data_IF_247344425420
#
_entry.id   IF_247344425420
#
_cell.length_a   1.000
_cell.length_b   1.000
_cell.length_c   1.000
_cell.angle_alpha   90.00
_cell.angle_beta   90.00
_cell.angle_gamma   90.00
#
_symmetry.space_group_name_H-M   'P 1'
#
loop_
_entity.id
_entity.type
_entity.pdbx_description
1 polymer ?
#
# COMPACT_ATOMS: atom_id res chain seq x y z
N UNK A 1 -12.47 -26.07 58.86
CA UNK A 1 -12.16 -25.39 57.61
C UNK A 1 -12.31 -27.09 56.60
N UNK A 2 -12.24 -26.16 55.06
CA UNK A 2 -12.26 -26.88 53.89
C UNK A 2 -11.21 -26.82 52.84
N UNK A 3 -10.99 -27.58 52.32
CA UNK A 3 -9.80 -27.56 51.09
C UNK A 3 -10.91 -27.52 49.44
N UNK A 4 -10.15 -26.12 49.10
CA UNK A 4 -10.79 -26.29 47.61
C UNK A 4 -10.08 -26.41 46.71
N UNK A 5 -10.14 -26.45 45.42
CA UNK A 5 -9.13 -26.22 44.41
C UNK A 5 -9.59 -25.35 43.76
N UNK A 6 -9.10 -23.91 43.51
CA UNK A 6 -9.43 -23.01 42.34
C UNK A 6 -8.73 -22.54 41.29
N UNK A 7 -9.11 -22.79 39.73
CA UNK A 7 -7.57 -22.78 38.97
C UNK A 7 -6.34 -23.45 39.02
N UNK A 8 -6.51 -24.68 39.83
CA UNK A 8 -5.30 -25.53 40.38
C UNK A 8 -4.13 -24.51 41.36
N UNK A 9 -4.97 -24.02 41.75
CA UNK A 9 -4.57 -23.66 43.07
C UNK A 9 -5.21 -24.31 44.56
N UNK A 10 -4.89 -25.13 45.34
CA UNK A 10 -4.89 -25.47 46.74
C UNK A 10 -5.48 -24.37 47.59
N UNK A 11 -6.59 -23.91 48.36
CA UNK A 11 -7.04 -23.02 49.23
C UNK A 11 -7.61 -23.77 50.70
N UNK A 12 -7.37 -23.08 51.80
CA UNK A 12 -8.00 -23.69 52.88
C UNK A 12 -8.79 -22.51 53.40
N UNK A 13 -10.25 -22.73 53.42
CA UNK A 13 -11.13 -22.00 54.14
C UNK A 13 -11.60 -22.13 55.11
N UNK A 14 -11.56 -21.42 56.21
CA UNK A 14 -12.16 -21.92 57.54
C UNK A 14 -14.08 -22.48 57.81
N UNK A 15 -14.54 -21.57 57.08
CA UNK A 15 -15.66 -22.40 56.92
C UNK A 15 -16.14 -22.49 55.17
N UNK A 16 -17.26 -23.34 55.47
CA UNK A 16 -17.92 -23.19 54.01
C UNK A 16 -18.51 -21.51 53.50
N UNK A 17 -18.00 -21.07 51.90
CA UNK A 17 -18.50 -19.80 51.89
C UNK A 17 -19.61 -20.44 50.45
N UNK A 18 -20.81 -19.31 50.26
CA UNK A 18 -21.07 -19.24 48.85
C UNK A 18 -20.54 -19.08 47.75
N UNK A 19 -20.32 -19.32 46.68
CA UNK A 19 -19.44 -19.20 45.43
C UNK A 19 -19.48 -17.97 44.96
N UNK A 20 -20.62 -17.10 45.31
CA UNK A 20 -20.61 -15.44 45.59
C UNK A 20 -19.55 -15.16 46.14
N UNK A 21 -18.77 -15.08 47.57
CA UNK A 21 -18.62 -14.89 48.53
C UNK A 21 -16.65 -15.44 48.05
N UNK A 22 -17.09 -16.68 47.96
CA UNK A 22 -15.63 -17.21 47.35
C UNK A 22 -14.80 -15.98 45.78
N UNK A 23 -15.96 -16.05 45.38
CA UNK A 23 -15.77 -15.21 43.88
C UNK A 23 -15.02 -13.41 44.62
N UNK A 24 -15.39 -12.83 45.44
CA UNK A 24 -15.64 -11.51 45.98
C UNK A 24 -13.91 -11.78 46.48
N UNK A 25 -13.13 -12.97 47.02
CA UNK A 25 -12.05 -12.73 48.13
C UNK A 25 -11.20 -12.61 46.64
N UNK A 26 -11.46 -13.46 45.55
CA UNK A 26 -10.85 -12.72 44.53
C UNK A 26 -10.91 -11.74 43.84
N UNK A 27 -11.44 -11.05 44.08
CA UNK A 27 -12.13 -10.01 42.79
C UNK A 27 -12.39 -9.95 41.99
N UNK A 28 -13.43 -11.17 41.96
CA UNK A 28 -13.84 -11.43 40.17
C UNK A 28 -15.38 -11.41 40.25
N UNK A 29 -15.94 -11.49 41.73
CA UNK A 29 -17.47 -11.10 41.46
C UNK A 29 -18.39 -10.00 41.16
N UNK A 30 -17.72 -9.22 40.33
CA UNK A 30 -18.62 -7.90 39.58
C UNK A 30 -17.45 -7.84 37.83
N UNK A 31 -16.80 -8.76 37.47
CA UNK A 31 -16.05 -8.96 36.23
C UNK A 31 -16.93 -9.94 35.33
N UNK A 32 -17.46 -8.95 34.18
CA UNK A 32 -18.21 -9.55 33.33
C UNK A 32 -17.43 -10.31 32.27
N UNK A 33 -18.33 -11.24 31.88
CA UNK A 33 -17.75 -12.47 30.74
C UNK A 33 -16.49 -13.16 31.13
N UNK A 34 -17.23 -13.84 32.52
CA UNK A 34 -16.49 -14.82 33.42
C UNK A 34 -18.04 -15.78 33.12
N UNK A 35 -17.36 -17.38 33.25
CA UNK A 35 -18.27 -18.21 33.42
C UNK A 35 -17.12 -19.18 34.40
N UNK A 36 -18.16 -20.28 35.32
CA UNK A 36 -17.43 -20.96 36.71
C UNK A 36 -18.19 -22.22 36.74
N UNK A 37 -17.09 -23.35 36.32
CA UNK A 37 -17.75 -24.43 37.51
C UNK A 37 -17.02 -24.99 38.27
N UNK A 38 -17.72 -25.65 39.19
CA UNK A 38 -17.32 -26.76 39.85
C UNK A 38 -17.42 -28.44 39.60
N UNK A 39 -16.77 -29.02 39.80
CA UNK A 39 -16.42 -30.36 39.76
C UNK A 39 -16.60 -30.69 38.37
N UNK A 40 -16.27 -29.28 37.23
CA UNK A 40 -16.72 -30.13 35.57
C UNK A 40 -18.12 -29.58 35.59
N UNK A 41 -19.07 -29.30 36.15
CA UNK A 41 -20.16 -28.99 36.03
C UNK A 41 -20.51 -27.01 36.14
N UNK A 42 -21.42 -26.68 35.00
CA UNK A 42 -21.42 -25.30 34.92
C UNK A 42 -22.09 -24.95 36.16
N UNK A 43 -22.25 -23.54 36.71
CA UNK A 43 -23.03 -23.36 37.63
C UNK A 43 -23.47 -21.95 37.35
N UNK A 44 -24.61 -21.80 36.90
CA UNK A 44 -25.22 -20.33 36.08
C UNK A 44 -24.83 -19.53 37.21
N UNK A 45 -24.57 -18.05 36.77
CA UNK A 45 -24.18 -16.34 37.33
C UNK A 45 -25.77 -16.55 38.58
N UNK A 46 -27.07 -16.95 38.09
CA UNK A 46 -28.16 -16.58 39.46
C UNK A 46 -27.91 -17.54 40.33
N UNK A 47 -26.86 -18.81 40.61
CA UNK A 47 -27.15 -19.63 41.59
C UNK A 47 -26.07 -19.50 42.46
N UNK A 48 -25.16 -18.95 41.91
CA UNK A 48 -23.92 -18.08 42.51
C UNK A 48 -23.79 -18.03 44.32
N UNK A 49 -24.88 -17.47 44.60
CA UNK A 49 -25.59 -16.38 45.91
C UNK A 49 -26.13 -18.34 46.77
N UNK A 50 -26.51 -18.87 46.36
CA UNK A 50 -27.07 -20.29 46.74
C UNK A 50 -26.34 -21.53 46.99
N UNK A 51 -25.29 -21.53 46.08
CA UNK A 51 -24.28 -22.45 46.25
C UNK A 51 -23.22 -22.12 47.01
N UNK A 52 -23.21 -23.26 47.81
CA UNK A 52 -22.13 -23.49 49.17
C UNK A 52 -20.85 -24.32 48.34
N UNK A 53 -19.55 -23.98 48.54
CA UNK A 53 -18.59 -25.00 48.44
C UNK A 53 -18.74 -25.60 49.30
N UNK A 54 -18.22 -26.96 48.86
CA UNK A 54 -17.84 -28.21 49.99
C UNK A 54 -16.28 -28.36 50.01
N UNK A 55 -16.09 -29.18 51.08
CA UNK A 55 -14.42 -29.61 50.61
C UNK A 55 -14.37 -30.71 49.88
N UNK A 56 -13.70 -30.70 48.99
CA UNK A 56 -12.71 -31.34 47.86
C UNK A 56 -13.25 -30.94 46.33
N UNK A 57 -14.08 -29.75 46.65
CA UNK A 57 -14.66 -29.21 45.38
C UNK A 57 -13.64 -28.34 44.72
N UNK A 58 -13.31 -28.85 43.23
CA UNK A 58 -12.59 -28.08 42.10
C UNK A 58 -13.26 -27.47 41.69
N UNK A 59 -12.61 -25.68 41.32
CA UNK A 59 -13.90 -24.79 40.74
C UNK A 59 -12.56 -24.18 39.95
N UNK A 60 -13.16 -24.12 39.03
CA UNK A 60 -12.72 -23.30 37.28
C UNK A 60 -13.26 -22.29 37.09
N UNK A 61 -12.35 -20.90 37.05
CA UNK A 61 -12.94 -19.69 36.59
C UNK A 61 -12.17 -19.49 35.47
N UNK A 62 -13.19 -19.53 34.31
CA UNK A 62 -12.84 -19.04 32.70
C UNK A 62 -13.43 -17.62 32.39
N UNK A 63 -12.60 -16.86 31.68
CA UNK A 63 -12.81 -15.45 31.12
C UNK A 63 -12.25 -15.63 29.77
N UNK A 64 -13.17 -14.51 28.93
CA UNK A 64 -12.94 -14.28 27.68
C UNK A 64 -10.95 -13.65 27.48
N UNK A 65 -10.05 -13.78 26.70
CA UNK A 65 -8.80 -13.50 26.84
C UNK A 65 -8.89 -12.68 25.42
N UNK A 66 -8.94 -11.50 25.84
CA UNK A 66 -8.83 -10.58 24.28
C UNK A 66 -7.73 -9.70 24.91
N UNK A 67 -6.70 -8.75 23.57
CA UNK A 67 -6.02 -7.42 24.04
C UNK A 67 -6.10 -6.67 23.21
N UNK A 68 -6.36 -5.18 23.35
CA UNK A 68 -6.40 -4.22 22.34
C UNK A 68 -6.19 -2.74 23.11
N UNK A 69 -5.10 -2.05 22.98
CA UNK A 69 -5.36 -0.92 23.21
C UNK A 69 -6.24 -0.19 21.70
N UNK A 70 -7.09 0.78 22.67
CA UNK A 70 -7.71 2.00 21.47
C UNK A 70 -6.70 2.68 20.76
N UNK A 71 -6.35 2.39 19.59
CA UNK A 71 -6.29 3.54 18.62
C UNK A 71 -6.72 4.32 17.49
N UNK A 72 -7.90 5.23 18.04
CA UNK A 72 -8.62 5.62 17.24
C UNK A 72 -8.32 6.20 16.04
N UNK A 73 -6.96 6.75 15.54
CA UNK A 73 -6.59 7.90 14.38
C UNK A 73 -5.56 7.01 13.70
N UNK A 74 -5.72 6.76 12.60
CA UNK A 74 -4.54 6.24 11.47
C UNK A 74 -3.57 7.20 11.76
N UNK A 75 -1.94 6.86 11.64
CA UNK A 75 -0.68 7.78 11.74
C UNK A 75 -0.31 8.58 10.46
N UNK A 76 -0.21 9.87 10.46
CA UNK A 76 -0.15 10.41 9.60
C UNK A 76 1.15 10.26 8.81
N UNK A 77 1.10 9.56 7.61
CA UNK A 77 2.44 9.20 6.75
C UNK A 77 3.53 10.66 6.27
N UNK A 78 4.56 10.35 6.01
CA UNK A 78 5.10 11.57 5.64
C UNK A 78 5.21 11.36 4.05
N UNK A 79 5.23 12.74 3.44
CA UNK A 79 4.26 12.91 1.68
C UNK A 79 5.50 12.42 1.10
N UNK A 80 5.04 12.02 -0.02
CA UNK A 80 5.70 11.77 -1.13
C UNK A 80 6.74 12.63 -1.66
N UNK A 81 7.93 12.24 -1.88
CA UNK A 81 8.60 13.46 -2.32
C UNK A 81 9.70 13.16 -3.68
N UNK A 82 9.48 13.61 -4.61
CA UNK A 82 9.91 13.40 -6.18
C UNK A 82 10.81 14.47 -6.27
N UNK A 83 11.69 14.85 -6.64
CA UNK A 83 12.88 15.82 -6.89
C UNK A 83 12.04 17.35 -5.98
N UNK A 84 12.03 18.01 -6.49
CA UNK A 84 11.19 18.98 -5.95
C UNK A 84 9.69 19.69 -5.62
N UNK A 85 9.34 17.81 -6.06
CA UNK A 85 7.94 18.17 -5.88
C UNK A 85 7.62 17.17 -4.65
N UNK A 86 6.36 17.89 -3.82
CA UNK A 86 5.69 17.13 -2.87
C UNK A 86 4.26 16.82 -2.47
N UNK A 87 3.41 15.33 -3.25
CA UNK A 87 2.87 14.66 -2.97
C UNK A 87 2.29 14.19 -1.89
N UNK A 88 0.79 13.92 -1.74
CA UNK A 88 0.06 13.39 -0.42
C UNK A 88 -0.58 12.16 -0.77
N UNK A 89 -0.84 12.04 -2.39
CA UNK A 89 -1.22 10.99 -2.86
C UNK A 89 0.04 10.07 -3.49
N UNK A 90 -0.25 8.93 -3.70
CA UNK A 90 1.01 8.21 -3.76
C UNK A 90 0.76 7.26 -4.77
N UNK A 91 -0.70 7.30 -5.49
CA UNK A 91 -1.47 6.98 -6.56
C UNK A 91 -1.01 8.18 -7.90
N UNK A 92 -0.46 7.81 -9.13
CA UNK A 92 -0.31 8.52 -10.11
C UNK A 92 -1.23 7.82 -11.41
N UNK A 93 -1.75 8.83 -12.03
CA UNK A 93 -2.84 8.14 -13.10
C UNK A 93 -2.02 8.60 -14.78
N UNK A 94 -2.69 8.27 -15.92
CA UNK A 94 -3.07 8.52 -17.15
C UNK A 94 -4.04 8.89 -17.58
N UNK A 95 -3.82 9.21 -18.69
CA UNK A 95 -5.17 10.23 -18.85
C UNK A 95 -5.73 9.13 -20.32
N UNK A 96 -4.64 8.14 -20.90
CA UNK A 96 -5.17 7.29 -21.91
C UNK A 96 -6.00 6.17 -21.65
N UNK A 97 -6.94 5.65 -23.22
CA UNK A 97 -8.09 4.63 -23.31
C UNK A 97 -9.65 5.09 -22.27
N UNK A 98 -9.53 6.10 -21.75
CA UNK A 98 -10.84 6.55 -21.08
C UNK A 98 -11.72 6.50 -22.69
N UNK A 99 -13.56 5.90 -22.57
CA UNK A 99 -14.18 6.02 -23.45
C UNK A 99 -14.61 8.07 -23.51
N UNK A 100 -14.21 8.72 -22.22
CA UNK A 100 -15.23 10.09 -23.17
C UNK A 100 -13.81 10.97 -21.60
N UNK A 101 -13.83 12.38 -21.94
CA UNK A 101 -13.06 12.80 -20.71
C UNK A 101 -13.47 13.26 -19.96
N UNK A 102 -14.63 13.21 -19.69
CA UNK A 102 -15.83 12.97 -18.66
C UNK A 102 -15.22 12.15 -17.86
N UNK A 103 -15.30 10.68 -18.07
CA UNK A 103 -15.13 9.58 -16.83
C UNK A 103 -13.55 9.69 -16.63
N UNK A 104 -12.75 9.92 -17.25
CA UNK A 104 -11.51 10.56 -17.38
C UNK A 104 -11.15 11.55 -15.99
N UNK A 105 -11.60 12.36 -16.30
CA UNK A 105 -11.78 13.35 -14.85
C UNK A 105 -11.99 12.87 -13.49
N UNK A 106 -13.68 11.99 -13.92
CA UNK A 106 -14.04 11.41 -12.95
C UNK A 106 -13.23 10.60 -12.10
N UNK A 107 -12.60 9.70 -13.09
CA UNK A 107 -11.96 8.56 -12.30
C UNK A 107 -10.74 8.53 -11.83
N UNK A 108 -10.17 10.13 -11.94
CA UNK A 108 -8.49 10.77 -11.48
C UNK A 108 -9.27 11.56 -10.41
N UNK A 109 -10.44 11.60 -10.26
CA UNK A 109 -11.21 12.75 -8.68
C UNK A 109 -11.04 11.25 -7.91
N UNK A 110 -11.79 10.30 -8.01
CA UNK A 110 -11.81 9.42 -7.55
C UNK A 110 -10.75 8.22 -7.00
N UNK A 111 -9.65 8.05 -7.85
CA UNK A 111 -8.35 7.75 -7.74
C UNK A 111 -7.66 9.13 -6.43
N UNK A 112 -7.96 9.80 -6.10
CA UNK A 112 -7.62 11.34 -5.76
C UNK A 112 -5.96 11.37 -5.93
N UNK A 113 -5.63 11.10 -7.30
CA UNK A 113 -4.13 11.60 -7.84
C UNK A 113 -4.04 13.10 -7.54
N UNK A 114 -2.76 13.59 -7.17
CA UNK A 114 -2.35 14.89 -7.53
C UNK A 114 -1.37 14.47 -8.99
N UNK A 115 -0.59 13.68 -9.98
CA UNK A 115 -0.20 13.69 -11.10
C UNK A 115 -0.83 12.98 -11.77
N UNK A 116 -0.79 13.65 -13.43
CA UNK A 116 -1.40 12.39 -14.10
C UNK A 116 -0.45 13.04 -15.40
N UNK A 117 -0.32 11.50 -16.03
CA UNK A 117 0.60 11.44 -17.11
C UNK A 117 -0.07 12.13 -18.43
N UNK A 118 0.76 13.13 -19.09
CA UNK A 118 -0.10 13.47 -20.96
C UNK A 118 1.17 12.94 -21.62
N UNK A 119 0.67 12.14 -22.72
CA UNK A 119 1.55 11.82 -23.05
C UNK A 119 1.86 12.61 -24.49
N UNK A 120 2.91 13.40 -24.75
CA UNK A 120 3.25 14.67 -25.83
C UNK A 120 3.41 13.53 -27.20
N UNK A 121 2.48 13.82 -28.03
CA UNK A 121 2.61 13.67 -29.68
C UNK A 121 2.06 14.29 -30.46
N UNK A 122 2.52 14.34 -31.72
CA UNK A 122 1.53 14.90 -32.94
C UNK A 122 0.32 14.56 -33.45
N UNK A 123 -0.72 14.72 -32.36
CA UNK A 123 -2.01 14.05 -32.55
C UNK A 123 -2.70 15.41 -33.06
N UNK A 124 -4.36 15.30 -33.23
CA UNK A 124 -4.71 16.30 -33.41
C UNK A 124 -4.81 17.11 -32.29
N UNK A 125 -5.44 18.73 -32.40
CA UNK A 125 -5.66 19.62 -31.29
C UNK A 125 -6.92 19.37 -30.44
N UNK A 126 -8.05 19.08 -30.98
CA UNK A 126 -9.00 18.74 -30.46
C UNK A 126 -9.63 17.97 -31.06
N UNK A 127 -10.55 17.31 -30.66
CA UNK A 127 -11.30 15.98 -30.94
C UNK A 127 -12.79 16.80 -32.10
N UNK A 128 -13.33 15.59 -32.29
CA UNK A 128 -14.88 16.34 -33.53
C UNK A 128 -15.63 16.86 -32.70
N UNK A 129 -15.77 17.41 -31.87
CA UNK A 129 -16.42 17.78 -30.84
C UNK A 129 -15.38 19.59 -30.75
N UNK A 130 -14.51 20.12 -31.09
CA UNK A 130 -13.57 20.64 -30.38
C UNK A 130 -13.12 20.95 -29.19
N UNK A 131 -13.49 19.24 -28.48
CA UNK A 131 -12.60 19.56 -27.24
C UNK A 131 -10.99 18.96 -27.10
N UNK A 132 -10.24 20.07 -26.21
CA UNK A 132 -9.10 19.52 -25.14
C UNK A 132 -9.60 18.87 -24.07
N UNK A 133 -8.15 17.74 -24.17
CA UNK A 133 -7.77 17.17 -22.80
C UNK A 133 -7.71 18.12 -21.49
N UNK A 134 -7.18 19.00 -21.97
CA UNK A 134 -6.67 20.05 -20.35
C UNK A 134 -8.12 20.59 -20.20
N UNK A 135 -8.98 20.75 -21.03
CA UNK A 135 -10.47 21.65 -20.54
C UNK A 135 -11.33 20.62 -19.54
N UNK A 136 -10.62 19.08 -19.64
CA UNK A 136 -10.90 18.20 -18.66
C UNK A 136 -10.19 17.99 -17.33
N UNK A 137 -9.23 18.73 -17.44
CA UNK A 137 -7.77 18.35 -16.06
C UNK A 137 -7.82 19.94 -15.30
N UNK A 138 -7.52 19.64 -13.74
CA UNK A 138 -8.07 20.63 -12.93
C UNK A 138 -6.25 21.09 -12.62
N UNK A 139 -5.75 22.13 -13.66
CA UNK A 139 -4.36 21.78 -13.38
C UNK A 139 -3.72 22.89 -12.56
N UNK A 140 -5.13 23.82 -11.50
CA UNK A 140 -4.39 23.85 -9.93
C UNK A 140 -4.29 22.88 -8.60
N UNK A 141 -4.81 21.27 -9.19
CA UNK A 141 -4.67 20.48 -8.22
C UNK A 141 -4.25 19.19 -9.13
N UNK A 142 -3.63 19.04 -10.27
CA UNK A 142 -2.86 18.38 -10.63
C UNK A 142 -1.45 18.83 -11.05
N UNK A 143 -0.50 18.19 -11.00
CA UNK A 143 0.64 18.49 -12.01
C UNK A 143 0.63 17.53 -12.86
N UNK A 144 0.88 18.27 -13.84
CA UNK A 144 0.84 17.31 -15.39
C UNK A 144 2.60 16.81 -15.27
N UNK A 145 2.98 15.43 -15.56
CA UNK A 145 4.02 14.57 -15.98
C UNK A 145 3.83 14.13 -17.15
N UNK A 146 4.21 15.32 -18.51
CA UNK A 146 4.57 14.71 -19.66
C UNK A 146 5.24 13.51 -19.73
N UNK A 147 5.02 12.47 -20.64
CA UNK A 147 4.93 11.45 -21.11
C UNK A 147 6.37 10.91 -22.31
N UNK A 148 7.07 10.55 -22.55
CA UNK A 148 7.53 10.27 -23.89
C UNK A 148 7.41 8.90 -24.57
N UNK A 149 6.01 8.70 -24.01
CA UNK A 149 5.61 7.57 -24.33
C UNK A 149 5.46 7.18 -26.15
N UNK A 150 5.85 6.06 -26.86
CA UNK A 150 5.88 5.74 -27.57
C UNK A 150 7.50 6.12 -28.67
N UNK A 151 8.04 6.64 -27.91
CA UNK A 151 9.45 6.91 -28.44
C UNK A 151 10.27 5.63 -28.65
N UNK A 152 11.07 5.68 -29.45
CA UNK A 152 11.71 4.27 -29.79
C UNK A 152 13.52 4.88 -29.83
N UNK A 153 13.24 5.94 -29.93
CA UNK A 153 15.38 6.16 -30.05
C UNK A 153 15.10 7.50 -28.70
N UNK A 154 16.52 7.79 -28.71
CA UNK A 154 17.10 8.32 -27.28
C UNK A 154 16.63 9.90 -27.97
N UNK A 155 16.92 10.07 -29.15
CA UNK A 155 16.40 11.13 -29.89
C UNK A 155 15.39 11.99 -29.67
N UNK A 156 14.24 11.07 -30.06
CA UNK A 156 12.68 11.33 -30.33
C UNK A 156 12.13 11.65 -28.91
N UNK A 157 13.19 10.59 -27.75
CA UNK A 157 12.50 11.02 -26.23
C UNK A 157 12.85 12.32 -25.64
N UNK A 158 13.75 12.98 -26.10
CA UNK A 158 14.47 13.85 -25.50
C UNK A 158 13.98 14.85 -26.21
N UNK A 159 13.86 15.11 -27.84
CA UNK A 159 12.39 15.97 -28.29
C UNK A 159 11.31 16.22 -27.51
N UNK A 160 10.92 15.12 -27.12
CA UNK A 160 8.95 15.26 -27.25
C UNK A 160 9.59 16.08 -25.64
N UNK A 161 10.42 15.41 -25.06
CA UNK A 161 10.40 16.62 -23.58
C UNK A 161 10.55 17.33 -23.80
N UNK A 162 11.48 18.28 -24.53
CA UNK A 162 11.51 19.65 -24.74
C UNK A 162 10.78 20.66 -25.31
N UNK A 163 9.46 19.49 -26.31
CA UNK A 163 8.57 20.18 -26.69
C UNK A 163 7.36 20.01 -25.37
N UNK A 164 7.36 19.06 -24.26
CA UNK A 164 6.58 19.25 -23.17
C UNK A 164 7.13 20.65 -22.63
N UNK A 165 7.99 20.92 -22.26
CA UNK A 165 8.90 21.52 -21.31
C UNK A 165 8.09 23.15 -21.54
N UNK A 166 7.99 23.59 -22.91
CA UNK A 166 7.41 24.24 -23.66
C UNK A 166 6.03 24.56 -23.51
N UNK A 167 5.33 23.77 -23.89
CA UNK A 167 3.83 23.78 -23.38
C UNK A 167 3.50 24.06 -22.03
N UNK A 168 4.13 23.30 -21.34
CA UNK A 168 3.62 23.58 -19.96
C UNK A 168 4.52 24.87 -19.31
N UNK A 169 5.22 25.41 -19.81
CA UNK A 169 5.55 26.78 -19.35
C UNK A 169 4.23 27.75 -19.96
N UNK A 170 4.09 27.44 -20.91
CA UNK A 170 3.04 28.98 -21.29
C UNK A 170 1.49 28.36 -20.79
N UNK A 171 1.45 27.37 -19.83
CA UNK A 171 0.19 26.81 -19.44
C UNK A 171 0.52 27.11 -17.44
N UNK A 172 1.84 27.41 -16.81
CA UNK A 172 2.57 28.02 -15.36
C UNK A 172 2.33 26.68 -15.08
N UNK A 173 2.43 25.49 -15.85
CA UNK A 173 1.85 23.94 -15.11
C UNK A 173 3.09 23.85 -14.51
N UNK A 174 3.74 23.91 -12.90
CA UNK A 174 4.65 22.92 -12.27
C UNK A 174 5.55 21.62 -13.04
N UNK A 175 4.38 21.19 -13.66
CA UNK A 175 5.39 19.88 -15.02
C UNK A 175 6.25 19.93 -15.73
N UNK A 176 6.27 21.76 -16.03
CA UNK A 176 7.56 22.38 -17.19
C UNK A 176 8.51 22.01 -16.16
N UNK A 177 8.75 21.19 -15.24
CA UNK A 177 10.62 21.11 -14.43
C UNK A 177 10.81 19.53 -14.59
N UNK A 178 9.77 18.49 -14.90
CA UNK A 178 10.47 16.97 -14.90
C UNK A 178 9.66 16.20 -16.01
N UNK A 179 9.94 15.35 -16.33
CA UNK A 179 9.49 14.54 -17.74
C UNK A 179 9.38 12.75 -16.96
N UNK A 180 8.29 12.25 -17.41
CA UNK A 180 8.25 10.52 -17.61
C UNK A 180 8.82 10.24 -19.15
N UNK A 181 10.09 9.66 -18.90
CA UNK A 181 10.70 9.28 -19.90
C UNK A 181 10.69 7.99 -20.07
N UNK A 182 10.15 7.67 -21.33
CA UNK A 182 9.81 6.27 -22.24
C UNK A 182 10.88 6.47 -23.32
N UNK A 183 11.46 5.15 -23.77
CA UNK A 183 12.39 5.19 -24.61
C UNK A 183 12.26 3.71 -25.06
N UNK A 184 11.70 2.97 -26.08
CA UNK A 184 10.73 1.53 -25.86
C UNK A 184 11.68 0.68 -26.61
N UNK A 185 12.33 -0.17 -26.69
CA UNK A 185 12.86 -0.50 -27.64
C UNK A 185 12.05 -2.21 -28.55
N UNK A 186 11.11 -2.36 -28.38
CA UNK A 186 10.49 -3.04 -28.89
C UNK A 186 8.65 -3.17 -28.96
N UNK A 187 8.10 -2.81 -30.15
CA UNK A 187 6.77 -2.34 -30.37
C UNK A 187 5.53 -3.44 -30.07
N UNK A 188 5.90 -4.96 -29.89
CA UNK A 188 5.52 -6.50 -29.60
C UNK A 188 4.94 -5.54 -27.78
N UNK A 189 6.27 -5.97 -27.27
CA UNK A 189 6.59 -6.28 -25.95
C UNK A 189 6.46 -4.97 -24.98
N UNK A 190 6.74 -3.13 -25.63
CA UNK A 190 6.95 -2.31 -24.73
C UNK A 190 7.84 -2.19 -24.22
N UNK A 191 8.41 -3.05 -23.83
CA UNK A 191 9.98 -3.33 -22.71
C UNK A 191 10.87 -2.12 -23.45
N UNK A 192 11.33 -1.22 -22.32
CA UNK A 192 12.67 -0.09 -22.71
C UNK A 192 13.69 -0.51 -23.05
N UNK A 193 14.22 -0.19 -24.08
CA UNK A 193 15.80 -0.15 -24.43
C UNK A 193 16.82 0.48 -23.82
N UNK A 194 17.18 -0.24 -22.56
CA UNK A 194 18.08 0.02 -21.73
C UNK A 194 19.43 0.99 -21.81
N UNK A 195 20.11 0.58 -23.43
CA UNK A 195 21.06 1.65 -23.70
C UNK A 195 20.56 3.23 -24.16
N UNK A 196 19.31 3.41 -24.93
CA UNK A 196 18.74 4.39 -25.32
C UNK A 196 18.40 5.36 -24.02
N UNK A 197 17.06 4.37 -23.37
CA UNK A 197 16.72 4.90 -21.95
C UNK A 197 17.91 5.74 -20.62
N UNK A 198 19.15 5.02 -20.59
CA UNK A 198 20.09 5.36 -20.21
C UNK A 198 20.51 6.69 -20.91
N UNK A 199 21.11 6.79 -22.35
CA UNK A 199 21.13 7.58 -22.93
C UNK A 199 20.85 9.44 -23.09
N UNK A 200 19.25 8.73 -23.18
CA UNK A 200 17.95 9.88 -22.65
C UNK A 200 17.96 10.76 -21.55
N UNK A 201 18.50 9.98 -20.75
CA UNK A 201 18.26 10.51 -18.95
C UNK A 201 19.36 10.90 -18.87
N UNK A 202 20.74 10.45 -19.06
CA UNK A 202 22.09 12.09 -18.80
C UNK A 202 21.85 12.91 -19.66
N UNK A 203 21.31 13.11 -20.82
CA UNK A 203 21.01 14.37 -21.70
C UNK A 203 20.19 14.95 -20.92
N UNK A 204 18.73 14.70 -20.70
CA UNK A 204 17.98 15.18 -20.19
C UNK A 204 18.01 15.75 -18.79
N UNK A 205 18.69 15.01 -17.58
CA UNK A 205 19.48 15.53 -16.17
C UNK A 205 20.14 16.80 -16.63
N UNK A 206 21.41 16.83 -17.70
CA UNK A 206 22.19 18.08 -17.97
C UNK A 206 21.64 19.19 -18.58
N UNK A 207 20.29 18.89 -19.41
CA UNK A 207 18.92 19.64 -19.67
C UNK A 207 18.16 20.66 -18.34
N UNK A 208 18.62 20.16 -16.88
CA UNK A 208 17.97 20.15 -15.74
C UNK A 208 16.59 19.76 -15.76
N UNK A 209 16.65 18.74 -16.32
CA UNK A 209 15.14 18.17 -16.07
C UNK A 209 14.97 17.27 -14.95
N UNK A 210 13.66 17.47 -14.30
CA UNK A 210 13.92 16.00 -13.47
C UNK A 210 13.58 14.79 -13.60
N UNK A 211 13.51 13.99 -13.89
CA UNK A 211 13.81 13.20 -14.93
C UNK A 211 13.01 11.36 -14.02
N UNK A 212 12.05 11.24 -14.21
CA UNK A 212 11.53 10.00 -14.21
C UNK A 212 11.62 9.01 -15.16
N UNK A 213 12.12 7.89 -14.94
CA UNK A 213 12.79 6.80 -15.77
C UNK A 213 11.73 5.23 -15.93
N UNK A 214 11.09 5.17 -16.59
CA UNK A 214 10.35 3.90 -16.79
C UNK A 214 11.40 2.88 -17.18
N UNK A 215 11.36 1.85 -16.53
CA UNK A 215 12.31 0.84 -17.22
C UNK A 215 12.09 -0.47 -16.77
N UNK A 216 13.20 -1.36 -17.12
CA UNK A 216 12.35 -2.79 -16.42
C UNK A 216 12.65 -3.45 -15.46
N UNK A 217 12.53 -4.78 -14.79
CA UNK A 217 12.41 -4.49 -13.10
C UNK A 217 14.07 -5.42 -12.82
N UNK A 218 15.09 -4.74 -14.08
CA UNK A 218 16.48 -4.58 -13.86
C UNK A 218 16.82 -4.43 -12.45
N UNK A 219 17.55 -4.68 -11.66
CA UNK A 219 18.28 -3.57 -10.78
C UNK A 219 19.20 -3.01 -11.03
N UNK A 220 20.22 -3.95 -11.94
CA UNK A 220 21.57 -2.98 -12.57
C UNK A 220 20.97 -1.79 -13.19
N UNK A 221 20.19 -1.87 -14.17
CA UNK A 221 20.20 -0.96 -15.21
C UNK A 221 19.06 0.30 -13.70
N UNK A 222 18.16 -0.26 -13.00
CA UNK A 222 18.23 1.03 -12.05
C UNK A 222 18.81 1.32 -10.91
N UNK A 223 19.70 1.06 -10.71
CA UNK A 223 21.10 1.54 -10.07
C UNK A 223 21.82 2.60 -11.32
N UNK A 224 22.38 2.35 -12.38
CA UNK A 224 22.64 3.26 -13.41
C UNK A 224 21.63 4.06 -13.80
N UNK A 225 20.31 3.86 -13.90
CA UNK A 225 19.72 5.20 -13.83
C UNK A 225 19.26 6.30 -12.60
N UNK A 226 19.65 5.65 -11.67
CA UNK A 226 19.86 6.33 -9.92
C UNK A 226 21.18 7.30 -10.62
N UNK A 227 22.06 7.15 -10.95
CA UNK A 227 23.81 7.08 -10.63
C UNK A 227 23.55 8.18 -11.90
N UNK A 228 23.22 8.10 -12.73
CA UNK A 228 22.76 9.16 -13.95
C UNK A 228 22.16 10.44 -13.97
N UNK A 229 21.33 10.14 -12.47
CA UNK A 229 20.41 11.48 -11.81
C UNK A 229 18.99 11.26 -12.11
N UNK A 230 18.65 10.24 -12.53
CA UNK A 230 17.03 10.41 -12.47
C UNK A 230 16.48 10.68 -10.85
N UNK A 231 15.72 11.47 -10.88
CA UNK A 231 14.96 11.92 -9.86
C UNK A 231 14.11 10.94 -9.06
N UNK A 232 13.60 9.67 -10.09
CA UNK A 232 12.63 8.61 -9.82
C UNK A 232 13.47 7.59 -10.91
N UNK A 233 13.34 6.48 -9.82
CA UNK A 233 13.15 5.08 -10.91
C UNK A 233 12.03 4.31 -10.59
N UNK A 234 11.63 4.22 -12.20
CA UNK A 234 10.28 3.04 -12.22
C UNK A 234 10.55 1.60 -12.74
N UNK A 235 10.63 1.20 -12.15
CA UNK A 235 10.58 -0.40 -12.46
C UNK A 235 9.20 -1.00 -12.83
N UNK A 236 8.86 -1.57 -13.97
CA UNK A 236 7.74 -2.28 -14.83
C UNK A 236 7.45 -3.48 -13.43
N UNK A 237 6.14 -3.22 -13.18
CA UNK A 237 5.61 -4.84 -12.65
C UNK A 237 5.51 -5.90 -13.67
N UNK A 238 4.68 -5.42 -14.37
CA UNK A 238 4.74 -6.09 -15.66
C UNK A 238 5.04 -5.34 -17.34
N UNK A 239 4.51 -5.72 -18.58
CA UNK A 239 4.30 -5.16 -19.92
C UNK A 239 3.67 -4.45 -19.60
N UNK A 240 3.49 -2.91 -20.00
CA UNK A 240 2.49 -1.88 -20.47
C UNK A 240 1.27 -2.54 -20.75
N UNK A 241 0.11 -2.38 -20.11
CA UNK A 241 -1.20 -2.59 -20.46
C UNK A 241 -1.92 -4.16 -20.34
N UNK A 242 -0.06 -4.93 -19.69
CA UNK A 242 -0.74 -6.52 -19.56
C UNK A 242 -1.79 -6.90 -18.16
N UNK A 243 -1.98 -6.19 -17.53
CA UNK A 243 -2.37 -6.48 -16.09
C UNK A 243 -1.89 -7.78 -15.54
N UNK A 244 -0.97 -8.01 -15.73
CA UNK A 244 -0.42 -9.24 -15.12
C UNK A 244 0.02 -8.61 -13.75
N UNK A 245 0.20 -7.64 -13.46
CA UNK A 245 0.75 -6.84 -12.25
C UNK A 245 2.18 -7.08 -11.89
N UNK A 246 2.14 -7.67 -10.83
CA UNK A 246 3.85 -7.71 -10.06
C UNK A 246 4.41 -8.94 -10.00
N UNK A 247 5.26 -8.95 -11.25
CA UNK A 247 5.92 -10.56 -11.57
C UNK A 247 6.74 -10.61 -10.89
N UNK A 248 8.03 -10.09 -10.65
CA UNK A 248 8.78 -10.60 -10.26
C UNK A 248 9.02 -9.33 -8.50
N UNK A 249 8.50 -9.61 -7.76
CA UNK A 249 9.03 -8.57 -6.16
C UNK A 249 9.89 -9.35 -5.97
N UNK A 250 10.65 -9.99 -6.08
CA UNK A 250 12.22 -10.16 -5.44
C UNK A 250 13.48 -8.96 -6.22
N UNK A 251 13.18 -9.39 -7.53
CA UNK A 251 13.58 -7.83 -8.43
C UNK A 251 13.60 -6.32 -7.59
N UNK A 252 12.12 -6.18 -7.57
CA UNK A 252 11.60 -5.07 -6.76
C UNK A 252 12.12 -4.60 -5.63
N UNK A 253 12.38 -5.87 -4.69
CA UNK A 253 12.77 -5.80 -3.44
C UNK A 253 14.56 -5.40 -3.66
N UNK A 254 15.22 -5.95 -4.45
CA UNK A 254 17.06 -5.78 -5.05
C UNK A 254 16.90 -4.06 -5.26
N UNK A 255 15.79 -3.90 -6.40
CA UNK A 255 16.01 -2.22 -6.73
C UNK A 255 15.85 -1.35 -5.51
N UNK A 256 14.75 -2.03 -4.52
CA UNK A 256 14.38 -0.94 -3.61
C UNK A 256 16.13 -0.62 -2.59
N UNK A 257 16.32 -2.13 -2.26
CA UNK A 257 18.19 -2.22 -1.73
C UNK A 257 18.94 -1.15 -1.78
N UNK A 258 18.70 -1.15 -3.47
CA UNK A 258 20.02 -0.51 -4.14
C UNK A 258 19.89 1.01 -4.23
N UNK A 259 18.37 1.24 -4.68
CA UNK A 259 18.20 2.91 -4.90
C UNK A 259 18.13 3.21 -3.41
N UNK A 260 17.88 2.69 -2.48
CA UNK A 260 17.89 3.48 -1.08
C UNK A 260 18.88 3.11 -0.45
N UNK A 261 19.89 2.77 -0.50
CA UNK A 261 21.39 2.44 -0.18
C UNK A 261 22.05 4.15 -0.04
N UNK A 262 22.11 4.48 1.32
CA UNK A 262 22.59 5.59 1.54
C UNK A 262 21.38 6.88 1.00
N UNK A 263 20.59 6.79 0.58
CA UNK A 263 19.45 7.55 0.38
C UNK A 263 17.77 6.95 0.55
N UNK A 264 17.77 6.79 1.78
CA UNK A 264 16.68 5.96 2.34
C UNK A 264 15.56 7.03 2.05
N UNK A 265 15.21 7.94 1.29
CA UNK A 265 13.98 8.62 0.73
C UNK A 265 13.64 8.50 -0.51
N UNK A 266 14.58 8.15 -1.66
CA UNK A 266 14.97 7.82 -2.94
C UNK A 266 13.85 7.30 -3.31
N UNK A 267 12.70 8.03 -4.20
CA UNK A 267 11.34 7.59 -4.94
C UNK A 267 11.57 6.68 -5.44
N UNK A 268 11.25 5.29 -5.39
CA UNK A 268 10.66 4.47 -6.25
C UNK A 268 9.14 3.91 -6.59
N UNK A 269 8.93 4.00 -7.94
CA UNK A 269 7.26 4.44 -7.96
C UNK A 269 6.99 3.04 -9.23
N UNK A 270 6.79 2.40 -8.79
CA UNK A 270 6.34 0.63 -9.79
C UNK A 270 5.22 1.95 -10.87
N UNK A 271 5.83 1.41 -12.28
CA UNK A 271 5.23 1.89 -13.67
C UNK A 271 4.56 0.65 -14.31
N UNK A 272 3.82 0.41 -14.71
CA UNK A 272 3.01 -0.15 -15.93
C UNK A 272 2.64 -1.75 -15.54
N UNK A 273 1.73 -2.35 -16.05
CA UNK A 273 1.27 -3.42 -16.10
C UNK A 273 0.12 -3.98 -14.68
N UNK A 274 0.02 -3.04 -13.96
CA UNK A 274 -0.64 -2.85 -13.26
C UNK A 274 -2.21 -3.12 -13.27
N UNK A 275 -3.02 -4.05 -12.99
CA UNK A 275 -4.15 -4.81 -13.16
C UNK A 275 -5.34 -4.80 -12.60
N UNK A 276 -5.03 -4.91 -10.82
CA UNK A 276 -6.40 -4.52 -10.20
C UNK A 276 -5.54 -4.15 -9.04
N UNK A 277 -6.54 -3.84 -7.97
CA UNK A 277 -6.05 -3.46 -6.50
C UNK A 277 -4.83 -4.22 -6.18
N UNK A 278 -5.22 -5.10 -5.99
CA UNK A 278 -4.26 -6.09 -5.43
C UNK A 278 -2.49 -6.03 -6.14
N UNK A 279 -2.84 -5.83 -7.02
CA UNK A 279 -1.29 -5.59 -7.69
C UNK A 279 -1.04 -4.29 -7.08
N UNK A 280 -1.35 -2.97 -6.72
CA UNK A 280 -1.02 -1.61 -6.09
C UNK A 280 -0.92 -2.09 -5.09
N UNK A 281 -1.66 -3.09 -4.32
CA UNK A 281 -1.14 -3.19 -2.46
C UNK A 281 0.31 -3.64 -2.37
N UNK A 282 0.43 -5.04 -2.96
CA UNK A 282 1.55 -5.62 -3.39
C UNK A 282 2.82 -4.71 -3.81
N UNK A 283 2.71 -4.05 -4.41
CA UNK A 283 3.95 -2.94 -4.98
C UNK A 283 3.96 -1.79 -3.58
N UNK A 284 3.42 -1.20 -2.99
CA UNK A 284 3.16 -0.83 -1.59
C UNK A 284 3.79 -1.59 -0.50
N UNK A 285 3.11 -2.50 -0.48
CA UNK A 285 3.51 -3.98 0.95
C UNK A 285 5.40 -4.00 0.54
N UNK A 286 5.73 -4.12 -0.74
CA UNK A 286 7.24 -4.08 -1.38
C UNK A 286 8.34 -2.85 -0.47
N UNK A 287 7.47 -2.02 -0.43
CA UNK A 287 8.05 -0.60 0.05
C UNK A 287 8.41 0.12 -1.03
N UNK A 288 7.75 0.47 -2.15
CA UNK A 288 7.58 1.44 -3.04
C UNK A 288 7.33 2.81 -2.99
N UNK A 289 7.55 3.65 -2.99
CA UNK A 289 6.91 4.90 -2.64
C UNK A 289 5.80 5.50 -3.40
N UNK A 290 5.29 4.97 -4.51
CA UNK A 290 4.54 4.91 -4.96
C UNK A 290 3.84 3.76 -6.26
N UNK A 291 2.62 3.94 -6.67
CA UNK A 291 2.36 3.46 -8.15
C UNK A 291 1.78 4.52 -9.00
N UNK A 292 2.44 4.15 -10.64
CA UNK A 292 0.95 5.23 -11.43
C UNK A 292 0.84 3.67 -12.11
N UNK A 293 -0.82 3.77 -12.73
CA UNK A 293 -1.24 3.29 -13.65
C UNK A 293 -2.33 3.70 -14.62
N UNK A 294 -2.36 3.66 -15.54
CA UNK A 294 -3.44 3.98 -15.98
C UNK A 294 -4.74 3.00 -16.88
N UNK A 295 -4.53 1.83 -17.60
CA UNK A 295 -4.63 0.44 -18.05
C UNK A 295 -6.02 0.26 -17.02
N UNK A 296 -5.14 -0.45 -16.17
CA UNK A 296 -6.20 -1.13 -15.28
C UNK A 296 -7.16 -0.59 -14.77
N UNK A 297 -7.16 1.16 -14.45
CA UNK A 297 -8.92 2.17 -14.51
C UNK A 297 -9.19 1.93 -15.49
N UNK A 298 -8.67 2.45 -16.71
CA UNK A 298 -9.45 3.38 -17.76
C UNK A 298 -10.26 2.03 -18.23
N UNK A 299 -9.53 0.78 -18.95
CA UNK A 299 -9.98 -0.55 -19.20
C UNK A 299 -10.94 -1.54 -18.19
N UNK A 300 -10.96 -1.27 -17.10
CA UNK A 300 -12.11 -1.81 -16.08
C UNK A 300 -13.40 -2.11 -16.59
N UNK A 301 -14.23 -3.09 -16.64
CA UNK A 301 -15.88 -2.77 -16.48
C UNK A 301 -16.21 -1.56 -15.72
N UNK A 302 -15.99 -1.17 -14.63
CA UNK A 302 -16.50 -0.35 -13.73
C UNK A 302 -15.17 0.80 -14.12
N UNK A 303 -14.73 1.82 -14.48
CA UNK A 303 -13.78 2.25 -14.10
C UNK A 303 -13.66 3.28 -13.09
N UNK A 304 -15.04 4.27 -12.75
CA UNK A 304 -14.97 4.66 -11.49
C UNK A 304 -15.05 3.78 -10.19
N UNK A 305 -15.34 2.47 -10.26
CA UNK A 305 -15.25 1.50 -8.74
C UNK A 305 -13.45 1.44 -9.06
N UNK A 306 -12.90 0.94 -10.31
CA UNK A 306 -11.64 0.44 -10.04
C UNK A 306 -10.99 1.56 -9.56
N UNK A 307 -11.29 2.93 -9.63
CA UNK A 307 -10.06 4.17 -9.63
C UNK A 307 -10.39 4.17 -7.66
N UNK A 308 -11.42 4.22 -7.10
CA UNK A 308 -11.41 4.33 -5.73
C UNK A 308 -10.99 2.69 -5.37
N UNK A 309 -11.00 1.68 -5.67
CA UNK A 309 -10.29 0.44 -5.32
C UNK A 309 -8.37 0.84 -5.12
N UNK A 310 -8.00 1.43 -6.24
CA UNK A 310 -6.98 1.53 -6.62
C UNK A 310 -6.02 2.36 -5.65
N UNK A 311 -7.17 3.90 -5.56
CA UNK A 311 -6.81 4.62 -4.33
C UNK A 311 -6.56 3.88 -2.48
N UNK A 312 -7.50 2.78 -2.68
CA UNK A 312 -7.49 2.26 -1.14
C UNK A 312 -6.76 1.10 -0.72
N UNK A 313 -6.25 0.53 -2.42
CA UNK A 313 -5.08 -0.49 -2.21
C UNK A 313 -4.15 0.17 -1.85
N UNK A 314 -3.68 1.53 -2.55
CA UNK A 314 -2.43 2.28 -2.46
C UNK A 314 -2.37 2.58 -0.67
N UNK A 315 -2.92 3.24 -0.48
CA UNK A 315 -3.51 4.02 1.21
C UNK A 315 -3.18 2.73 1.99
N UNK A 316 -4.12 1.36 1.78
CA UNK A 316 -3.57 0.12 2.62
C UNK A 316 -2.33 -0.47 2.35
N UNK A 317 -1.46 -0.71 1.16
CA UNK A 317 -0.28 -1.19 1.37
C UNK A 317 0.18 -0.03 1.90
N UNK A 318 0.58 0.98 1.56
CA UNK A 318 1.64 1.90 2.26
C UNK A 318 1.28 1.71 3.90
N UNK A 319 -0.11 1.61 4.66
CA UNK A 319 -0.31 1.47 6.00
C UNK A 319 0.06 0.28 6.62
N UNK A 320 0.31 -1.32 5.67
CA UNK A 320 1.11 -2.49 5.86
C UNK A 320 2.16 -2.29 6.22
N UNK A 321 2.80 -1.79 5.14
CA UNK A 321 4.40 -1.66 5.05
C UNK A 321 4.80 -0.89 6.36
N UNK A 322 4.44 0.51 7.07
CA UNK A 322 4.71 1.21 7.47
C UNK A 322 4.40 0.49 8.92
N UNK A 323 3.55 -0.49 9.33
CA UNK A 323 3.47 -1.04 9.95
C UNK A 323 4.12 -2.08 10.32
N UNK A 324 4.51 -2.94 9.39
CA UNK A 324 5.62 -3.79 9.34
C UNK A 324 4.78 -5.08 9.84
N UNK A 325 5.21 -6.10 8.58
CA UNK A 325 4.62 -7.78 8.41
C UNK A 325 5.52 -8.73 9.14
N UNK A 326 4.39 -8.98 10.21
CA UNK A 326 4.73 -10.17 10.84
C UNK A 326 5.42 -11.37 10.20
N UNK A 327 6.38 -11.90 10.72
CA UNK A 327 7.35 -13.09 10.40
C UNK A 327 6.74 -13.91 10.30
N UNK A 328 7.11 -14.35 8.69
CA UNK A 328 6.12 -15.74 8.11
C UNK A 328 7.14 -16.85 8.80
N UNK A 329 6.66 -17.43 9.16
CA UNK A 329 6.62 -18.86 9.80
C UNK A 329 6.10 -20.20 9.26
N UNK A 330 7.18 -21.24 9.84
CA UNK A 330 6.59 -22.63 8.78
C UNK A 330 5.49 -23.06 9.51
N UNK A 331 5.86 -23.21 10.65
CA UNK A 331 4.67 -23.78 11.71
C UNK A 331 3.67 -22.60 12.40
N UNK A 332 2.58 -22.93 12.51
CA UNK A 332 1.57 -22.24 13.44
C UNK A 332 2.17 -21.77 14.76
N UNK A 333 1.64 -20.55 15.38
CA UNK A 333 2.00 -20.06 16.61
C UNK A 333 0.68 -19.57 16.84
N UNK A 334 -0.17 -20.14 17.89
CA UNK A 334 -1.23 -20.02 18.35
C UNK A 334 -1.58 -18.47 19.38
N UNK A 335 -2.59 -17.85 18.76
CA UNK A 335 -3.13 -16.33 18.49
C UNK A 335 -3.37 -15.83 19.71
N UNK A 336 -4.05 -17.04 20.70
CA UNK A 336 -4.99 -16.55 22.10
C UNK A 336 -3.21 -16.64 23.48
N UNK A 337 -3.66 -16.03 23.98
CA UNK A 337 -2.24 -16.00 24.89
C UNK A 337 -2.36 -17.71 25.98
N UNK A 338 -0.67 -18.32 25.64
CA UNK A 338 -0.74 -19.40 26.56
C UNK A 338 -0.12 -19.48 27.35
N UNK A 339 0.44 -17.76 28.45
CA UNK A 339 0.40 -17.69 29.57
C UNK A 339 -0.89 -17.78 30.60
N UNK A 340 -0.80 -18.03 31.90
CA UNK A 340 -1.67 -18.74 32.44
C UNK A 340 -3.08 -19.44 32.42
N UNK A 341 -2.41 -20.40 31.23
CA UNK A 341 -2.85 -21.73 31.21
C UNK A 341 -2.98 -22.38 31.88
N UNK A 342 -3.46 -23.08 32.78
CA UNK A 342 -3.64 -24.28 33.55
C UNK A 342 -2.80 -25.87 32.56
N UNK A 343 -1.79 -26.01 32.56
CA UNK A 343 -1.68 -27.34 31.91
C UNK A 343 -2.08 -28.23 32.54
N UNK A 344 -3.34 -29.20 31.87
CA UNK A 344 -3.71 -30.41 32.23
C UNK A 344 -2.04 -31.57 32.48
N UNK A 345 -2.18 -32.21 33.56
CA UNK A 345 -1.25 -32.93 33.57
C UNK A 345 -1.71 -34.18 32.98
N UNK A 346 -1.13 -34.83 31.56
CA UNK A 346 -1.41 -35.45 31.26
C UNK A 346 -1.26 -37.15 32.23
#
# INVERSE_FOLDING_TARGET
MINITINDTTKELDQPLTLAELLALFDIQNKKGIAVEVNRELVPRAEHLEYRVQDGDHIEVTKFVGGGEDHSTVPEDKPLVVGSFTFRSRLFTGTGKYSTYELMRDCMEASGCEVTTVAVRRERLVDKEGRNILDYLDLKKLTILPNTAGCFSAEDAIRHARLAREMLSDLENPGAEWVKLECLGDKKTLLPDPVDTLKATEQLVKEGFQVLVYTSDDPIMAKRLKEAGAASVMPAGSPIGSGQGILNPNNLRIILEYLKDGDPEYPVIVDAGVGTASDVSVAMELGCDGVLLNTGIASAADPLRMAWAMRYACDAGRLAYLAGRIPKKLYATASSPMEGRIASSK
#
